data_IF_857439716080
#
_entry.id   IF_857439716080
#
_cell.length_a   1.000
_cell.length_b   1.000
_cell.length_c   1.000
_cell.angle_alpha   90.00
_cell.angle_beta   90.00
_cell.angle_gamma   90.00
#
_symmetry.space_group_name_H-M   'P 1'
#
loop_
_entity.id
_entity.type
_entity.pdbx_description
1 polymer ?
#
# COMPACT_ATOMS: atom_id res chain seq x y z
N UNK A 1 -22.51 -25.27 9.31
CA UNK A 1 -23.19 -25.00 8.09
C UNK A 1 -25.17 -25.29 8.42
N UNK A 2 -25.28 -26.34 8.84
CA UNK A 2 -26.73 -26.31 8.96
C UNK A 2 -27.57 -25.33 9.36
N UNK A 3 -27.49 -24.45 10.14
CA UNK A 3 -27.99 -23.28 10.40
C UNK A 3 -27.76 -21.89 9.71
N UNK A 4 -26.77 -22.04 9.08
CA UNK A 4 -26.51 -20.93 7.78
C UNK A 4 -28.44 -20.97 6.54
N UNK A 5 -28.47 -22.04 6.51
CA UNK A 5 -29.05 -22.39 5.12
C UNK A 5 -30.76 -22.27 5.39
N UNK A 6 -31.01 -22.14 7.09
CA UNK A 6 -32.06 -21.56 7.82
C UNK A 6 -32.40 -20.40 7.61
N UNK A 7 -31.60 -19.70 7.37
CA UNK A 7 -31.62 -18.01 7.53
C UNK A 7 -32.73 -17.98 6.63
N UNK A 8 -33.40 -16.74 6.70
CA UNK A 8 -34.03 -15.84 6.03
C UNK A 8 -33.11 -15.52 4.43
N UNK A 9 -33.55 -15.62 2.99
CA UNK A 9 -32.37 -15.07 2.03
C UNK A 9 -31.51 -14.12 2.52
N UNK A 10 -32.36 -12.91 2.72
CA UNK A 10 -31.82 -11.55 2.94
C UNK A 10 -30.92 -11.38 4.25
N UNK A 11 -30.75 -11.80 4.91
CA UNK A 11 -29.77 -12.20 5.92
C UNK A 11 -28.47 -12.74 5.37
N UNK A 12 -28.87 -14.16 4.65
CA UNK A 12 -27.68 -15.31 3.91
C UNK A 12 -26.78 -14.27 3.17
N UNK A 13 -27.83 -12.68 2.30
CA UNK A 13 -26.85 -12.26 1.59
C UNK A 13 -26.37 -11.58 1.72
N UNK A 14 -26.99 -10.74 3.37
CA UNK A 14 -25.83 -9.61 3.90
C UNK A 14 -25.06 -9.93 4.67
N UNK A 15 -24.80 -11.77 5.27
CA UNK A 15 -23.58 -12.32 5.67
C UNK A 15 -22.49 -12.32 4.57
N UNK A 16 -23.02 -13.02 3.61
CA UNK A 16 -22.40 -12.77 2.23
C UNK A 16 -21.29 -11.65 1.73
N UNK A 17 -22.07 -10.47 1.97
CA UNK A 17 -21.52 -9.25 1.31
C UNK A 17 -20.64 -8.55 2.69
N UNK A 18 -20.93 -9.29 3.83
CA UNK A 18 -20.21 -8.90 5.29
C UNK A 18 -18.39 -9.45 5.65
N UNK A 19 -19.14 -11.18 4.69
CA UNK A 19 -17.90 -11.37 4.35
C UNK A 19 -16.95 -11.23 3.49
N UNK A 20 -17.43 -10.66 2.03
CA UNK A 20 -15.96 -10.23 1.48
C UNK A 20 -15.27 -9.38 2.70
N UNK A 21 -13.74 -10.11 1.88
CA UNK A 21 -12.10 -9.55 2.35
C UNK A 21 -11.97 -7.83 1.81
N UNK A 22 -11.20 -7.54 2.68
CA UNK A 22 -10.67 -5.75 2.45
C UNK A 22 -9.47 -5.93 1.49
N UNK A 23 -9.09 -6.37 0.53
CA UNK A 23 -8.02 -6.57 -0.27
C UNK A 23 -6.86 -5.60 -0.46
N UNK A 24 -5.76 -5.70 -0.42
CA UNK A 24 -4.81 -5.23 -0.61
C UNK A 24 -4.16 -5.50 -2.15
N UNK A 25 -4.72 -4.83 -3.23
CA UNK A 25 -4.21 -5.65 -4.43
C UNK A 25 -2.71 -4.89 -4.81
N UNK A 26 -1.86 -5.45 -5.24
CA UNK A 26 -0.81 -4.73 -5.40
C UNK A 26 -0.44 -4.81 -7.11
N UNK A 27 0.04 -3.79 -7.36
CA UNK A 27 0.44 -3.51 -8.36
C UNK A 27 2.37 -3.15 -8.21
N UNK A 28 2.37 -3.84 -9.49
CA UNK A 28 3.82 -4.26 -9.47
C UNK A 28 4.37 -5.13 -8.97
N UNK A 29 5.26 -5.78 -9.67
CA UNK A 29 5.68 -6.84 -8.78
C UNK A 29 7.24 -6.50 -7.79
N UNK A 30 6.70 -6.89 -6.81
CA UNK A 30 7.31 -6.44 -5.35
C UNK A 30 9.09 -7.16 -5.22
N UNK A 31 10.06 -5.54 -5.35
CA UNK A 31 11.50 -6.51 -5.63
C UNK A 31 12.29 -5.86 -4.40
N UNK A 32 12.50 -6.75 -3.44
CA UNK A 32 13.31 -6.14 -1.95
C UNK A 32 14.04 -6.96 -1.67
N UNK A 33 15.30 -7.36 -2.04
CA UNK A 33 16.75 -8.12 -2.01
C UNK A 33 16.75 -8.24 -0.34
N UNK A 34 16.39 -6.96 0.11
CA UNK A 34 16.68 -7.63 1.75
C UNK A 34 15.62 -8.37 2.68
N UNK A 35 14.83 -8.63 2.02
CA UNK A 35 13.21 -9.57 2.59
C UNK A 35 13.04 -10.51 2.81
N UNK A 36 13.26 -11.35 1.64
CA UNK A 36 12.67 -12.67 1.52
C UNK A 36 13.58 -13.21 -0.04
N UNK A 37 13.90 -14.74 0.14
CA UNK A 37 14.12 -14.97 -1.67
C UNK A 37 13.37 -14.51 -2.49
N UNK A 38 13.69 -14.32 -3.72
CA UNK A 38 12.61 -13.56 -4.27
C UNK A 38 12.09 -14.35 -5.18
N UNK A 39 11.84 -15.80 -5.41
CA UNK A 39 11.08 -16.88 -5.45
C UNK A 39 9.94 -16.96 -4.33
N UNK A 40 10.31 -17.20 -3.14
CA UNK A 40 9.10 -16.90 -2.01
C UNK A 40 7.95 -15.58 -2.38
N UNK A 41 8.59 -14.55 -2.53
CA UNK A 41 8.24 -13.30 -2.51
C UNK A 41 7.33 -12.93 -3.99
N UNK A 42 7.90 -13.40 -4.76
CA UNK A 42 7.29 -13.99 -6.54
C UNK A 42 6.06 -14.31 -6.08
N UNK A 43 6.07 -15.38 -5.31
CA UNK A 43 5.22 -16.21 -5.13
C UNK A 43 4.07 -16.09 -3.73
N UNK A 44 4.20 -15.17 -3.43
CA UNK A 44 3.27 -14.10 -2.34
C UNK A 44 2.51 -13.44 -3.28
N UNK A 45 3.02 -12.58 -3.88
CA UNK A 45 2.90 -11.14 -4.80
C UNK A 45 1.76 -12.64 -5.68
N UNK A 46 1.96 -13.67 -6.63
CA UNK A 46 1.10 -14.28 -7.20
C UNK A 46 -0.18 -14.87 -6.44
N UNK A 47 0.18 -15.20 -5.24
CA UNK A 47 -1.22 -15.58 -4.56
C UNK A 47 -1.96 -14.73 -3.93
N UNK A 48 -1.75 -12.98 -3.78
CA UNK A 48 -2.44 -12.01 -3.66
C UNK A 48 -3.30 -11.68 -4.39
N UNK A 49 -3.03 -12.28 -5.66
CA UNK A 49 -4.06 -11.68 -7.24
C UNK A 49 -5.38 -12.56 -7.19
N UNK A 50 -5.06 -14.16 -6.09
CA UNK A 50 -6.11 -14.45 -6.46
C UNK A 50 -7.47 -14.55 -5.89
N UNK A 51 -8.52 -14.94 -6.35
CA UNK A 51 -10.00 -14.95 -6.11
C UNK A 51 -9.86 -14.93 -4.78
N UNK A 52 -10.78 -14.02 -4.02
CA UNK A 52 -11.03 -14.46 -2.54
C UNK A 52 -11.54 -15.98 -2.26
N UNK A 53 -11.37 -16.99 -1.21
CA UNK A 53 -12.21 -18.09 -0.88
C UNK A 53 -13.31 -17.54 -1.01
N UNK A 54 -14.61 -16.89 -0.60
CA UNK A 54 -15.91 -16.63 -0.66
C UNK A 54 -16.27 -16.76 -2.13
N UNK A 55 -15.70 -16.80 -3.23
CA UNK A 55 -16.13 -16.88 -4.07
C UNK A 55 -16.06 -18.29 -4.67
N UNK A 56 -15.68 -19.29 -4.15
CA UNK A 56 -16.03 -20.64 -4.39
C UNK A 56 -16.51 -21.36 -2.97
N UNK A 57 -17.23 -21.22 -2.56
CA UNK A 57 -18.45 -21.33 -1.35
C UNK A 57 -19.21 -22.25 -1.88
N UNK A 58 -20.22 -21.32 -2.07
CA UNK A 58 -21.64 -21.55 -2.82
C UNK A 58 -21.84 -20.88 -4.42
N UNK A 59 -23.21 -21.08 -5.05
CA UNK A 59 -23.26 -20.39 -6.08
C UNK A 59 -23.87 -18.83 -5.44
N UNK A 60 -24.39 -18.69 -4.41
CA UNK A 60 -25.09 -17.35 -4.19
C UNK A 60 -23.93 -16.14 -3.40
N UNK A 61 -22.67 -16.95 -2.50
CA UNK A 61 -21.69 -16.18 -2.37
C UNK A 61 -20.52 -15.48 -3.74
N UNK A 62 -20.92 -16.54 -4.53
CA UNK A 62 -20.05 -16.09 -5.55
C UNK A 62 -20.47 -15.08 -6.44
N UNK A 63 -22.31 -15.28 -6.41
CA UNK A 63 -22.91 -13.61 -7.12
C UNK A 63 -22.19 -12.51 -6.55
N UNK A 64 -22.38 -12.74 -4.99
CA UNK A 64 -22.52 -11.68 -4.51
C UNK A 64 -21.11 -11.22 -4.55
N UNK A 65 -20.07 -11.82 -4.78
CA UNK A 65 -18.23 -11.38 -5.02
C UNK A 65 -18.40 -10.84 -6.58
N UNK A 66 -18.76 -11.66 -7.43
CA UNK A 66 -19.31 -10.96 -8.74
C UNK A 66 -19.68 -9.28 -8.85
N UNK A 67 -21.36 -9.59 -8.34
CA UNK A 67 -21.56 -8.73 -8.50
C UNK A 67 -20.81 -6.96 -7.55
N UNK A 68 -19.77 -7.60 -6.94
CA UNK A 68 -19.59 -6.30 -6.01
C UNK A 68 -17.95 -5.80 -6.61
N UNK A 69 -17.67 -7.34 -7.74
CA UNK A 69 -16.18 -6.75 -7.81
C UNK A 69 -16.64 -6.56 -9.73
N UNK A 70 -17.42 -6.06 -10.47
CA UNK A 70 -17.47 -5.08 -11.54
C UNK A 70 -16.87 -3.97 -12.19
N UNK A 71 -15.86 -4.32 -13.20
CA UNK A 71 -15.25 -3.37 -14.29
C UNK A 71 -16.23 -1.94 -14.70
N UNK A 72 -15.97 -0.49 -14.62
CA UNK A 72 -17.22 0.18 -14.59
C UNK A 72 -16.88 -0.13 -16.40
N UNK A 73 -17.87 -0.02 -17.29
CA UNK A 73 -18.33 -0.32 -18.54
C UNK A 73 -17.38 0.87 -19.32
N UNK A 74 -16.54 0.42 -20.13
CA UNK A 74 -16.12 1.11 -21.48
C UNK A 74 -14.28 1.08 -20.30
N UNK A 75 -13.93 0.66 -19.61
CA UNK A 75 -12.69 0.06 -18.93
C UNK A 75 -12.21 -0.65 -19.47
N UNK A 76 -11.52 -0.91 -20.82
CA UNK A 76 -10.36 -2.41 -21.33
C UNK A 76 -8.94 -1.45 -20.24
N UNK A 77 -8.54 -3.02 -19.63
CA UNK A 77 -6.98 -3.18 -19.17
C UNK A 77 -6.70 -3.31 -20.11
N UNK A 78 -5.29 -3.34 -20.37
CA UNK A 78 -4.60 -3.79 -21.32
C UNK A 78 -4.43 -5.69 -20.60
N UNK A 79 -4.27 -6.55 -21.46
CA UNK A 79 -3.93 -7.75 -21.22
C UNK A 79 -2.94 -8.15 -20.39
N UNK A 80 -2.18 -7.54 -20.55
CA UNK A 80 -0.68 -7.49 -19.32
C UNK A 80 -1.20 -6.83 -18.25
N UNK A 81 -2.15 -6.51 -17.76
CA UNK A 81 -2.48 -5.81 -16.66
C UNK A 81 -2.77 -6.65 -15.73
N UNK A 82 -1.86 -6.49 -14.60
CA UNK A 82 -1.18 -8.21 -13.86
C UNK A 82 -2.40 -8.66 -12.80
N UNK A 83 -3.70 -8.01 -13.09
CA UNK A 83 -4.64 -8.23 -11.70
C UNK A 83 -5.78 -8.75 -13.47
N UNK A 84 -6.83 -9.92 -13.09
CA UNK A 84 -8.13 -9.69 -13.41
C UNK A 84 -9.15 -8.89 -12.85
N UNK A 85 -9.16 -7.34 -13.37
CA UNK A 85 -9.58 -6.33 -12.44
C UNK A 85 -11.74 -6.76 -12.61
N UNK A 86 -11.76 -7.81 -13.38
CA UNK A 86 -13.20 -8.14 -12.85
C UNK A 86 -13.39 -8.86 -11.50
N UNK A 87 -12.71 -8.56 -10.66
CA UNK A 87 -12.40 -9.21 -9.10
C UNK A 87 -12.47 -7.95 -8.11
N UNK A 88 -12.13 -6.96 -8.45
CA UNK A 88 -11.58 -5.79 -8.12
C UNK A 88 -13.00 -5.29 -6.82
N UNK A 89 -13.12 -5.21 -5.49
CA UNK A 89 -14.40 -4.61 -5.03
C UNK A 89 -13.98 -3.25 -5.29
N UNK A 90 -15.01 -2.45 -5.88
CA UNK A 90 -14.76 -0.84 -5.88
C UNK A 90 -15.20 -0.08 -4.26
N UNK A 91 -15.56 -0.84 -3.19
CA UNK A 91 -15.79 -0.76 -1.90
C UNK A 91 -14.81 -0.79 -1.00
N UNK A 92 -13.92 -2.00 -1.12
CA UNK A 92 -13.46 -2.96 -0.16
C UNK A 92 -12.08 -2.85 -0.31
N UNK A 93 -11.27 -2.90 -1.73
CA UNK A 93 -10.12 -3.13 -1.96
C UNK A 93 -9.63 -1.74 -2.19
N UNK A 94 -8.43 -2.04 -1.65
CA UNK A 94 -7.59 -0.81 -1.66
C UNK A 94 -5.95 -1.73 -2.92
N UNK A 95 -5.67 -0.52 -3.38
CA UNK A 95 -4.64 -0.76 -4.26
C UNK A 95 -3.38 0.33 -4.67
N UNK A 96 -2.29 -0.91 -3.65
CA UNK A 96 -1.19 -0.44 -3.52
C UNK A 96 -0.10 -0.75 -4.96
N UNK A 97 0.27 0.18 -5.36
CA UNK A 97 1.48 1.07 -6.04
C UNK A 97 2.91 0.55 -5.71
N UNK A 98 3.17 -0.86 -5.73
CA UNK A 98 4.93 -1.07 -5.74
C UNK A 98 5.84 -0.68 -6.38
N UNK A 99 6.56 0.01 -6.05
CA UNK A 99 7.87 0.06 -7.13
C UNK A 99 8.78 -0.41 -7.21
N UNK A 100 10.14 -1.27 -7.39
CA UNK A 100 11.55 -1.42 -7.65
C UNK A 100 12.38 -0.59 -7.00
N UNK A 101 12.66 -0.54 -5.96
CA UNK A 101 14.11 0.51 -5.85
C UNK A 101 14.95 1.09 -6.30
N UNK A 102 14.74 0.24 -7.71
CA UNK A 102 15.89 0.29 -9.37
C UNK A 102 15.54 -0.26 -10.26
N UNK A 103 15.10 1.07 -11.21
CA UNK A 103 14.23 0.27 -12.46
C UNK A 103 15.57 -0.15 -13.14
N UNK A 104 15.31 -1.41 -13.60
CA UNK A 104 16.36 -2.50 -14.35
C UNK A 104 16.54 -1.72 -16.26
N UNK A 105 15.13 -1.62 -16.51
CA UNK A 105 15.44 -0.87 -18.10
C UNK A 105 13.75 0.38 -18.07
N UNK A 106 14.48 0.71 -19.36
CA UNK A 106 13.52 1.66 -19.45
C UNK A 106 11.65 1.48 -20.43
N UNK A 107 11.25 -0.42 -20.75
CA UNK A 107 10.38 -0.44 -20.49
C UNK A 107 9.24 -0.39 -19.25
N UNK A 108 10.11 -1.30 -17.86
CA UNK A 108 9.76 -1.39 -16.72
C UNK A 108 9.08 -0.10 -16.21
N UNK A 109 10.31 1.11 -16.73
CA UNK A 109 9.64 2.17 -16.37
C UNK A 109 8.70 3.04 -16.74
N UNK A 110 8.75 2.71 -17.98
CA UNK A 110 7.22 3.15 -19.03
C UNK A 110 6.41 2.54 -18.42
N UNK A 111 5.61 1.21 -18.20
CA UNK A 111 4.87 0.33 -17.63
C UNK A 111 4.57 0.96 -16.40
N UNK A 112 5.40 1.93 -15.51
CA UNK A 112 5.64 2.06 -13.84
C UNK A 112 4.88 3.38 -13.65
N UNK A 113 5.13 3.96 -14.90
CA UNK A 113 4.72 5.42 -15.17
C UNK A 113 2.97 5.56 -15.90
N UNK A 114 2.39 4.24 -16.73
CA UNK A 114 1.46 4.10 -17.44
C UNK A 114 -0.04 3.63 -16.19
N UNK A 115 0.68 2.75 -15.33
CA UNK A 115 0.29 2.28 -13.78
C UNK A 115 -0.28 3.89 -13.25
N UNK A 116 0.87 4.56 -12.93
CA UNK A 116 0.57 5.92 -12.25
C UNK A 116 -0.46 6.54 -12.72
N UNK A 117 -0.76 6.74 -14.24
CA UNK A 117 -1.08 7.73 -14.94
C UNK A 117 -2.70 6.89 -14.16
N UNK A 118 -2.91 5.41 -14.93
CA UNK A 118 -4.44 4.95 -14.73
C UNK A 118 -4.82 5.05 -13.23
N UNK A 119 -4.10 5.33 -12.20
CA UNK A 119 -4.61 5.81 -10.70
C UNK A 119 -5.06 6.85 -10.89
N UNK A 120 -4.71 8.10 -11.70
CA UNK A 120 -5.37 9.29 -11.87
C UNK A 120 -6.51 9.34 -13.28
N UNK A 121 -6.55 8.29 -13.87
CA UNK A 121 -7.58 8.58 -15.59
C UNK A 121 -8.49 7.48 -14.81
N UNK A 122 -8.69 6.59 -14.49
CA UNK A 122 -9.54 5.16 -14.22
C UNK A 122 -10.19 5.73 -12.66
N UNK A 123 -11.28 5.82 -12.70
CA UNK A 123 -12.74 6.31 -11.58
C UNK A 123 -12.40 5.07 -10.68
N UNK A 124 -12.56 3.89 -11.27
CA UNK A 124 -12.08 3.15 -9.91
C UNK A 124 -11.25 3.08 -9.23
N UNK A 125 -9.93 3.29 -9.54
CA UNK A 125 -8.52 3.35 -9.16
C UNK A 125 -8.38 4.50 -8.19
N UNK A 126 -8.97 5.75 -7.90
CA UNK A 126 -9.24 6.66 -7.63
C UNK A 126 -9.58 6.28 -5.91
N UNK A 127 -10.32 5.37 -5.99
CA UNK A 127 -11.22 5.62 -4.64
C UNK A 127 -10.09 5.57 -3.19
N UNK A 128 -9.53 4.51 -3.23
CA UNK A 128 -8.61 3.54 -2.35
C UNK A 128 -7.18 3.16 -2.84
N UNK A 129 -6.37 4.44 -3.07
CA UNK A 129 -4.63 4.05 -3.79
C UNK A 129 -3.89 4.22 -2.11
N UNK A 130 -3.02 3.12 -2.59
CA UNK A 130 -2.14 3.01 -1.47
C UNK A 130 -0.55 3.11 -2.83
N UNK A 131 0.39 4.29 -1.94
CA UNK A 131 1.61 3.82 -2.70
C UNK A 131 3.40 3.60 -1.85
N UNK A 132 4.04 2.77 -2.37
CA UNK A 132 4.77 2.59 -1.68
C UNK A 132 5.82 4.18 -1.21
N UNK A 133 6.19 4.22 0.05
CA UNK A 133 7.19 5.37 0.20
C UNK A 133 8.40 5.38 -0.81
N UNK A 134 8.97 4.66 -1.34
CA UNK A 134 9.83 4.23 -2.37
C UNK A 134 9.80 4.93 -3.66
N UNK A 135 8.47 4.92 -3.89
CA UNK A 135 8.14 5.43 -4.99
C UNK A 135 8.31 7.10 -4.70
N UNK A 136 7.74 7.91 -3.75
CA UNK A 136 7.58 9.29 -3.93
C UNK A 136 8.54 9.57 -3.08
N UNK A 137 9.53 8.97 -2.04
CA UNK A 137 10.46 9.59 -1.10
C UNK A 137 10.71 8.05 -0.08
N UNK A 138 11.68 7.99 -0.55
CA UNK A 138 12.28 6.60 0.69
C UNK A 138 12.15 6.43 1.96
N UNK A 139 11.41 5.83 2.92
CA UNK A 139 11.71 5.87 4.14
C UNK A 139 12.99 5.19 5.06
N UNK A 140 13.11 4.66 4.06
CA UNK A 140 14.49 3.98 4.86
C UNK A 140 15.68 4.17 4.04
N UNK A 141 16.76 4.90 4.85
CA UNK A 141 18.13 6.00 4.35
C UNK A 141 18.84 5.45 3.41
N UNK A 142 19.11 3.31 3.11
CA UNK A 142 19.57 2.95 2.32
C UNK A 142 19.07 2.71 0.99
N UNK A 143 17.85 2.94 0.58
CA UNK A 143 16.81 3.14 -0.26
C UNK A 143 16.80 3.78 -1.41
N UNK A 144 17.17 3.80 -2.59
CA UNK A 144 17.22 4.20 -3.95
C UNK A 144 15.98 4.80 -3.83
N UNK A 145 15.67 6.38 -4.63
CA UNK A 145 14.57 6.30 -5.11
C UNK A 145 14.05 6.03 -6.54
N UNK A 146 13.09 5.62 -7.08
CA UNK A 146 12.52 5.22 -7.90
C UNK A 146 12.90 6.39 -8.88
N UNK A 147 13.26 5.77 -9.79
CA UNK A 147 13.49 6.79 -11.61
C UNK A 147 12.41 7.51 -12.43
N UNK A 148 11.31 7.59 -11.34
CA UNK A 148 10.14 8.14 -11.94
C UNK A 148 10.29 9.48 -11.97
N UNK A 149 9.48 10.55 -12.99
CA UNK A 149 9.44 11.19 -12.81
C UNK A 149 8.91 12.27 -11.86
N UNK A 150 9.23 13.13 -11.08
CA UNK A 150 8.85 13.61 -10.01
C UNK A 150 7.70 14.59 -10.00
N UNK A 151 7.34 14.74 -11.46
CA UNK A 151 6.30 15.86 -11.42
C UNK A 151 4.84 14.70 -11.71
N UNK A 152 5.24 13.83 -12.21
CA UNK A 152 4.17 12.82 -12.72
C UNK A 152 3.09 11.97 -11.31
N UNK A 153 4.47 11.71 -10.03
CA UNK A 153 4.30 10.97 -8.89
C UNK A 153 3.47 12.11 -7.80
N UNK A 154 3.98 13.37 -8.06
CA UNK A 154 3.37 14.54 -7.37
C UNK A 154 1.68 15.21 -7.76
N UNK A 155 1.77 14.82 -9.40
CA UNK A 155 0.08 15.26 -10.39
C UNK A 155 -1.10 13.92 -9.58
N UNK A 156 -0.05 12.58 -9.21
CA UNK A 156 -1.35 11.60 -8.85
C UNK A 156 -1.35 11.43 -7.83
N UNK A 157 -0.30 12.12 -6.36
CA UNK A 157 -0.54 12.43 -5.23
C UNK A 157 -1.60 13.59 -5.06
N UNK A 158 -1.62 14.62 -5.81
CA UNK A 158 -2.13 15.87 -5.69
C UNK A 158 -3.40 15.32 -6.00
N UNK A 159 -3.56 14.47 -7.24
CA UNK A 159 -5.54 14.46 -7.84
C UNK A 159 -6.31 13.61 -6.90
N UNK A 160 -5.42 12.98 -5.75
CA UNK A 160 -6.02 11.99 -4.40
C UNK A 160 -6.67 12.87 -3.51
N UNK A 161 -7.44 13.20 -2.70
CA UNK A 161 -7.81 13.38 -1.98
C UNK A 161 -7.61 13.08 -0.10
N UNK A 162 -7.12 11.75 -0.62
CA UNK A 162 -6.58 11.15 0.87
C UNK A 162 -5.03 9.61 -0.34
N UNK A 163 -4.31 10.25 -0.03
CA UNK A 163 -3.44 9.24 -0.52
C UNK A 163 -3.11 8.84 1.00
N UNK A 164 -2.74 7.12 0.55
CA UNK A 164 -2.10 6.08 1.61
C UNK A 164 -0.85 5.67 1.59
N UNK A 165 -0.07 6.08 2.16
CA UNK A 165 1.73 5.82 1.81
C UNK A 165 1.80 4.57 2.53
N UNK A 166 2.60 3.70 2.27
CA UNK A 166 2.97 2.01 2.99
C UNK A 166 4.67 2.89 3.34
N UNK A 167 4.58 3.23 4.76
CA UNK A 167 6.37 3.71 4.82
C UNK A 167 7.09 2.49 4.69
N UNK A 168 7.17 1.58 4.63
CA UNK A 168 7.91 -0.11 4.97
C UNK A 168 7.01 -1.11 4.38
N UNK A 169 7.14 -2.34 3.87
CA UNK A 169 6.79 -3.27 3.63
C UNK A 169 7.27 -4.74 4.79
N UNK A 170 6.73 -5.48 5.75
CA UNK A 170 7.54 -6.21 6.42
C UNK A 170 6.86 -7.47 5.87
N UNK A 171 7.55 -8.82 5.32
CA UNK A 171 7.04 -9.75 4.97
C UNK A 171 7.50 -10.76 5.71
N UNK A 172 6.15 -11.42 6.38
CA UNK A 172 6.52 -12.69 7.47
C UNK A 172 6.39 -13.94 6.34
N UNK A 173 7.52 -14.88 6.64
CA UNK A 173 7.63 -15.92 6.61
C UNK A 173 6.83 -17.04 7.10
N UNK A 174 5.23 -17.32 6.81
CA UNK A 174 4.59 -18.10 7.75
C UNK A 174 3.46 -18.80 6.59
N UNK A 175 2.63 -19.82 6.79
CA UNK A 175 1.42 -20.68 6.72
C UNK A 175 0.30 -19.79 6.92
N UNK A 176 -0.84 -19.99 6.12
CA UNK A 176 -1.64 -19.61 5.90
C UNK A 176 -2.76 -20.18 7.22
N UNK A 177 -2.19 -21.22 7.61
CA UNK A 177 -2.99 -21.87 9.05
C UNK A 177 -2.25 -21.15 10.67
N UNK A 178 -1.16 -21.02 10.19
CA UNK A 178 0.19 -20.28 11.49
C UNK A 178 -0.87 -18.43 11.88
N UNK A 179 -1.15 -17.97 10.30
CA UNK A 179 -1.51 -16.76 10.14
C UNK A 179 -2.92 -16.56 10.66
N UNK A 180 -3.69 -17.69 10.13
CA UNK A 180 -5.13 -18.01 11.00
C UNK A 180 -5.40 -18.50 12.46
N UNK A 181 -4.60 -18.96 12.97
CA UNK A 181 -4.33 -19.08 15.01
C UNK A 181 -4.23 -17.83 15.34
N UNK A 182 -3.32 -16.58 14.80
CA UNK A 182 -3.43 -15.59 15.34
C UNK A 182 -4.76 -14.72 14.79
N UNK A 183 -5.60 -15.08 14.14
CA UNK A 183 -6.55 -14.24 13.65
C UNK A 183 -6.06 -12.66 12.61
N UNK A 184 -5.12 -13.21 11.88
CA UNK A 184 -4.36 -12.16 10.65
C UNK A 184 -4.92 -12.71 9.36
N UNK A 185 -4.87 -12.22 9.08
CA UNK A 185 -4.65 -12.25 7.50
C UNK A 185 -6.14 -11.82 6.08
N UNK A 186 -7.16 -11.85 7.54
CA UNK A 186 -8.22 -12.38 6.76
C UNK A 186 -8.89 -13.88 6.50
N UNK A 187 -8.56 -14.76 7.16
CA UNK A 187 -7.90 -16.55 7.50
C UNK A 187 -7.63 -16.60 6.01
N UNK A 188 -6.85 -15.89 5.54
CA UNK A 188 -6.05 -16.26 4.46
C UNK A 188 -6.23 -15.42 2.53
N UNK A 189 -7.36 -14.98 3.29
CA UNK A 189 -8.25 -14.26 2.22
C UNK A 189 -7.77 -12.25 2.12
N UNK A 190 -6.88 -12.13 2.89
CA UNK A 190 -6.37 -10.93 3.22
C UNK A 190 -4.83 -10.87 2.79
N UNK A 191 -3.99 -11.32 2.16
CA UNK A 191 -2.83 -11.63 2.42
C UNK A 191 -1.77 -10.50 1.98
N UNK A 192 -2.43 -9.61 2.28
CA UNK A 192 -1.33 -8.14 2.59
C UNK A 192 -2.42 -7.05 3.24
N UNK A 193 -2.06 -6.78 4.38
CA UNK A 193 -2.85 -5.60 5.14
C UNK A 193 -2.21 -4.60 5.35
N UNK A 194 -2.50 -2.90 5.43
CA UNK A 194 -2.41 -2.04 5.02
C UNK A 194 -2.40 -1.42 6.91
N UNK A 195 -1.51 -1.43 7.68
CA UNK A 195 -1.45 -1.19 9.44
C UNK A 195 -1.23 0.34 9.78
N UNK A 196 -2.37 1.10 10.40
CA UNK A 196 -1.38 1.93 11.27
C UNK A 196 -0.24 2.01 12.01
N UNK A 197 0.77 2.71 11.29
CA UNK A 197 2.33 2.52 12.77
C UNK A 197 2.36 2.94 13.77
N UNK A 198 1.43 3.23 14.37
CA UNK A 198 1.34 3.54 15.73
C UNK A 198 0.37 2.67 16.12
N UNK A 199 -0.75 1.63 15.93
CA UNK A 199 -1.20 0.75 16.05
C UNK A 199 -0.58 -0.49 16.92
N UNK A 200 0.04 -0.09 18.24
CA UNK A 200 0.87 -1.05 18.36
C UNK A 200 0.09 -2.04 19.01
N UNK A 201 -1.06 -2.56 19.47
CA UNK A 201 -1.76 -3.54 19.59
C UNK A 201 -1.66 -4.58 17.72
N UNK A 202 -1.99 -3.76 16.81
CA UNK A 202 -2.18 -4.35 15.85
C UNK A 202 -0.54 -5.04 15.32
N UNK A 203 0.51 -4.19 15.49
CA UNK A 203 1.66 -4.82 15.55
C UNK A 203 2.06 -5.68 16.09
N UNK A 204 2.01 -5.78 17.24
CA UNK A 204 2.59 -6.83 18.63
C UNK A 204 1.69 -8.21 18.09
N UNK A 205 0.54 -8.44 17.47
CA UNK A 205 0.27 -9.67 16.62
C UNK A 205 0.73 -9.80 15.63
N UNK A 206 1.29 -8.66 14.79
CA UNK A 206 2.43 -9.70 13.59
C UNK A 206 3.46 -10.10 14.25
N UNK A 207 4.05 -9.08 15.27
CA UNK A 207 5.77 -9.46 15.39
C UNK A 207 5.26 -10.79 16.29
N UNK A 208 4.63 -11.21 17.11
CA UNK A 208 3.83 -13.01 17.30
C UNK A 208 3.73 -13.77 16.33
N UNK A 209 3.86 -13.66 15.53
CA UNK A 209 3.75 -14.21 13.90
C UNK A 209 5.01 -14.49 13.56
N UNK A 210 5.65 -13.69 13.43
CA UNK A 210 6.79 -13.25 12.88
C UNK A 210 8.03 -14.53 14.04
N UNK A 211 7.50 -13.92 15.52
CA UNK A 211 8.95 -14.61 16.43
C UNK A 211 8.67 -16.06 16.26
N UNK A 212 7.64 -16.44 15.88
CA UNK A 212 7.33 -17.94 15.48
C UNK A 212 7.47 -18.24 14.15
N UNK A 213 7.90 -17.84 13.85
CA UNK A 213 8.51 -18.24 12.26
C UNK A 213 10.54 -18.06 11.81
N UNK A 214 10.54 -18.36 10.57
CA UNK A 214 12.10 -17.96 10.57
C UNK A 214 12.44 -16.23 10.35
N UNK A 215 13.63 -16.01 11.10
CA UNK A 215 13.46 -14.87 11.41
C UNK A 215 14.40 -14.04 10.13
N UNK A 216 13.50 -13.45 9.52
CA UNK A 216 14.35 -12.18 8.01
C UNK A 216 14.86 -11.20 8.85
N UNK A 217 16.05 -10.36 8.18
CA UNK A 217 16.81 -9.71 9.11
C UNK A 217 16.32 -8.34 8.82
N UNK A 218 15.75 -8.00 7.65
CA UNK A 218 14.67 -6.34 7.55
C UNK A 218 13.74 -6.58 8.77
N UNK A 219 13.06 -7.56 8.75
CA UNK A 219 11.74 -7.39 9.99
C UNK A 219 12.25 -7.74 11.18
N UNK A 220 13.63 -8.11 11.22
CA UNK A 220 14.10 -7.33 13.00
C UNK A 220 14.51 -6.18 13.10
N UNK A 221 15.02 -5.41 11.78
CA UNK A 221 14.98 -3.87 12.36
C UNK A 221 14.01 -3.21 12.47
N UNK A 222 13.00 -3.87 11.74
CA UNK A 222 11.83 -2.78 11.43
C UNK A 222 11.30 -3.08 13.04
N UNK A 223 10.99 -4.72 13.51
CA UNK A 223 10.04 -4.68 15.20
C UNK A 223 11.25 -3.98 15.64
N UNK A 224 12.89 -4.00 15.91
CA UNK A 224 13.40 -3.50 16.71
C UNK A 224 13.34 -1.80 17.04
N UNK A 225 12.82 -1.47 16.08
CA UNK A 225 12.79 -0.05 15.60
C UNK A 225 11.26 0.60 16.19
N UNK A 226 10.31 0.16 15.88
CA UNK A 226 8.80 0.49 15.61
C UNK A 226 8.61 1.39 16.57
N UNK A 227 9.00 0.26 17.96
CA UNK A 227 8.09 0.83 19.01
C UNK A 227 8.97 2.21 19.95
N UNK A 228 10.41 2.34 19.04
CA UNK A 228 10.72 3.35 20.06
C UNK A 228 11.37 4.56 19.40
N UNK A 229 11.17 5.81 20.35
CA UNK A 229 11.12 7.41 20.01
C UNK A 229 11.85 7.61 18.46
N UNK A 230 12.93 6.83 17.95
CA UNK A 230 13.62 6.68 16.91
C UNK A 230 12.77 6.81 15.72
N UNK A 231 10.81 5.70 15.59
CA UNK A 231 10.61 5.51 14.30
C UNK A 231 9.58 6.90 14.55
N UNK A 232 9.13 7.60 15.46
CA UNK A 232 8.51 8.28 15.17
C UNK A 232 9.16 9.83 14.87
N UNK A 233 10.26 9.76 15.21
CA UNK A 233 11.20 11.16 14.87
C UNK A 233 11.41 10.85 13.46
N UNK A 234 11.76 9.77 12.70
CA UNK A 234 12.31 8.95 11.54
C UNK A 234 11.03 9.29 10.74
N UNK A 235 9.06 9.06 11.33
CA UNK A 235 8.07 9.47 10.61
C UNK A 235 7.74 11.23 10.53
N UNK A 236 8.34 11.67 11.44
CA UNK A 236 8.36 13.04 11.48
C UNK A 236 9.33 13.78 10.73
N UNK A 237 10.48 13.40 10.07
CA UNK A 237 11.43 13.89 9.50
C UNK A 237 11.14 13.66 8.60
N UNK A 238 10.74 12.58 7.94
CA UNK A 238 10.08 12.07 6.72
C UNK A 238 8.43 12.86 5.94
N UNK A 239 7.84 13.22 7.13
CA UNK A 239 7.23 14.07 6.70
C UNK A 239 7.40 15.29 6.35
N UNK A 240 8.44 15.60 6.77
CA UNK A 240 8.97 17.32 6.81
C UNK A 240 9.68 17.03 5.14
N UNK A 241 10.44 15.86 4.60
CA UNK A 241 10.73 16.10 3.55
C UNK A 241 9.65 15.86 2.40
N UNK A 242 9.07 15.46 2.58
CA UNK A 242 7.66 15.50 1.64
C UNK A 242 7.08 16.73 1.33
N UNK A 243 6.65 17.56 2.69
CA UNK A 243 6.45 18.52 2.51
C UNK A 243 7.24 19.47 1.51
N UNK A 244 8.38 19.56 2.28
CA UNK A 244 9.43 20.00 1.51
C UNK A 244 9.94 19.65 -0.35
N UNK A 245 9.36 18.63 -0.75
CA UNK A 245 9.20 18.15 -1.96
C UNK A 245 7.57 19.04 -2.81
N UNK A 246 7.04 18.47 -2.42
CA UNK A 246 5.47 19.01 -2.13
C UNK A 246 5.35 20.74 -2.89
N UNK A 247 6.37 21.25 -1.76
CA UNK A 247 6.72 23.14 -2.10
C UNK A 247 7.72 23.13 -3.41
N UNK A 248 8.73 22.45 -3.33
CA UNK A 248 9.24 22.40 -4.51
C UNK A 248 8.51 22.50 -5.89
N UNK A 249 7.98 20.97 -5.75
CA UNK A 249 7.72 20.87 -7.32
C UNK A 249 6.04 21.91 -7.38
N UNK A 250 5.32 22.51 -6.45
CA UNK A 250 4.50 23.34 -7.07
C UNK A 250 4.60 24.83 -6.59
N UNK A 251 5.57 25.43 -6.46
CA UNK A 251 6.19 26.77 -6.35
C UNK A 251 7.43 26.98 -6.30
N UNK A 252 8.16 26.19 -7.21
CA UNK A 252 9.69 26.64 -7.19
C UNK A 252 9.59 27.17 -8.97
N UNK A 253 8.82 27.00 -9.73
CA UNK A 253 8.31 27.41 -11.39
C UNK A 253 7.15 28.32 -11.51
N UNK A 254 6.92 29.54 -10.27
CA UNK A 254 6.53 30.59 -10.79
C UNK A 254 7.48 31.95 -10.17
N UNK A 255 7.50 33.11 -10.59
CA UNK A 255 7.84 33.97 -9.93
C UNK A 255 6.60 34.94 -8.46
N UNK A 256 7.37 34.57 -7.54
CA UNK A 256 5.70 35.00 -6.64
C UNK A 256 6.67 36.26 -5.86
N UNK A 257 6.19 37.19 -5.13
CA UNK A 257 7.07 38.34 -4.35
C UNK A 257 6.65 37.74 -2.90
N UNK A 258 6.96 36.32 -2.37
CA UNK A 258 6.89 35.97 -1.16
C UNK A 258 8.08 35.83 -0.50
N UNK A 259 8.23 34.82 0.67
CA UNK A 259 9.77 34.57 0.91
C UNK A 259 9.99 33.45 0.04
N UNK A 260 11.14 33.04 0.11
CA UNK A 260 11.69 32.31 -1.31
C UNK A 260 11.69 30.83 -0.85
N UNK A 261 10.75 30.31 -1.57
CA UNK A 261 10.11 28.69 -1.18
C UNK A 261 11.66 27.91 -1.00
N UNK A 262 12.36 28.06 -1.46
CA UNK A 262 13.94 27.49 -1.22
C UNK A 262 14.34 27.63 0.06
N UNK A 263 14.21 28.75 0.95
CA UNK A 263 14.44 29.00 2.52
C UNK A 263 13.70 28.20 3.30
N UNK A 264 12.32 27.88 2.93
CA UNK A 264 11.26 27.09 3.47
C UNK A 264 11.74 25.88 3.49
N UNK A 265 11.94 25.12 1.84
CA UNK A 265 12.30 23.40 1.81
C UNK A 265 13.56 23.42 2.33
N UNK A 266 14.50 24.71 2.51
CA UNK A 266 15.64 24.28 3.76
C UNK A 266 15.68 23.80 5.10
N UNK A 267 14.34 24.98 5.37
CA UNK A 267 14.17 25.38 6.79
C UNK A 267 13.89 23.82 7.28
N UNK A 268 12.84 23.48 6.39
CA UNK A 268 11.70 22.10 6.77
C UNK A 268 12.68 20.82 7.06
N UNK A 269 13.95 20.82 6.19
CA UNK A 269 14.92 19.59 6.08
C UNK A 269 15.91 19.55 7.35
N UNK A 270 15.87 20.86 7.73
CA UNK A 270 17.05 20.62 8.69
C UNK A 270 15.87 20.69 10.49
N UNK A 271 14.56 21.08 10.54
CA UNK A 271 14.12 21.26 11.59
C UNK A 271 12.27 20.74 11.11
N UNK A 272 12.36 19.62 11.31
CA UNK A 272 11.20 19.09 10.96
C UNK A 272 9.58 19.86 11.52
N UNK A 273 10.13 20.43 12.94
CA UNK A 273 8.62 20.90 13.59
C UNK A 273 8.33 22.06 12.88
N UNK A 274 8.93 22.74 11.79
CA UNK A 274 8.71 24.03 10.97
C UNK A 274 8.09 23.79 10.31
N UNK A 275 7.35 22.70 10.34
CA UNK A 275 6.17 22.16 8.84
C UNK A 275 5.12 22.20 9.80
N UNK A 276 5.07 22.68 11.06
CA UNK A 276 3.55 23.19 11.80
C UNK A 276 3.41 24.62 11.60
N UNK A 277 4.64 25.59 11.30
CA UNK A 277 4.71 27.00 11.39
C UNK A 277 3.49 27.72 10.33
N UNK A 278 3.39 29.01 10.74
CA UNK A 278 2.64 29.57 9.43
C UNK A 278 2.97 29.67 8.30
N UNK A 279 4.29 30.22 8.62
CA UNK A 279 5.00 30.10 7.21
C UNK A 279 5.57 29.09 6.11
N UNK A 280 5.62 27.61 6.89
CA UNK A 280 5.20 26.81 6.11
C UNK A 280 3.92 26.75 5.62
N UNK A 281 2.66 26.86 6.47
CA UNK A 281 1.37 26.22 5.89
C UNK A 281 0.92 26.84 4.62
N UNK A 282 1.53 28.16 4.37
CA UNK A 282 0.95 28.63 3.46
C UNK A 282 1.14 28.22 2.07
N UNK A 283 2.53 27.72 1.80
CA UNK A 283 2.61 26.92 0.75
C UNK A 283 2.55 25.77 1.18
N UNK A 284 1.95 24.79 1.98
CA UNK A 284 1.25 23.53 2.01
C UNK A 284 -0.30 23.86 1.85
N UNK A 285 -0.84 25.00 1.41
CA UNK A 285 -1.91 24.64 0.94
C UNK A 285 -2.55 24.05 -0.06
N UNK A 286 -3.14 22.99 -0.15
CA UNK A 286 -3.50 21.99 -1.06
C UNK A 286 -2.42 20.42 -1.27
N UNK A 287 -1.91 20.58 -0.22
CA UNK A 287 -1.18 19.36 0.16
C UNK A 287 -2.22 18.52 0.34
N UNK A 288 -1.98 16.99 -0.35
CA UNK A 288 -2.73 16.29 0.04
C UNK A 288 -3.05 15.52 1.43
N UNK A 289 -3.78 15.00 1.96
CA UNK A 289 -4.06 14.11 3.16
C UNK A 289 -3.14 13.08 3.11
N UNK A 290 -2.07 12.86 3.58
CA UNK A 290 -1.18 11.40 3.58
C UNK A 290 -1.72 10.21 4.91
N UNK A 291 -2.06 9.33 4.61
CA UNK A 291 -2.12 8.58 5.48
C UNK A 291 -1.30 7.64 5.68
N UNK A 292 -0.57 7.30 6.94
CA UNK A 292 0.56 6.54 6.41
C UNK A 292 0.40 5.00 7.36
N UNK A 293 0.65 3.91 6.94
CA UNK A 293 0.49 2.44 7.04
C UNK A 293 1.76 1.92 7.05
N UNK A 294 1.96 0.93 7.74
CA UNK A 294 2.95 -0.11 7.51
C UNK A 294 1.99 -1.61 6.75
N UNK A 295 2.88 -2.07 5.24
CA UNK A 295 2.22 -3.43 4.67
C UNK A 295 2.57 -4.57 5.25
N UNK A 296 2.06 -5.39 5.97
CA UNK A 296 2.21 -6.29 6.25
C UNK A 296 1.97 -7.33 5.35
N UNK A 297 2.83 -8.30 4.75
CA UNK A 297 2.68 -9.30 3.61
C UNK A 297 3.14 -11.09 4.30
N UNK A 298 1.90 -11.70 3.82
CA UNK A 298 1.98 -13.29 3.99
C UNK A 298 2.71 -13.50 3.19
N UNK A 299 4.32 -14.37 2.90
CA UNK A 299 4.84 -14.82 2.51
C UNK A 299 4.78 -16.61 2.73
N UNK A 300 3.89 -17.56 2.31
CA UNK A 300 4.11 -18.70 2.34
C UNK A 300 5.37 -19.57 2.04
N UNK A 301 6.30 -19.99 2.49
CA UNK A 301 7.32 -20.97 2.27
C UNK A 301 6.67 -21.16 0.81
N UNK A 302 8.17 -21.77 -0.12
CA UNK A 302 7.81 -22.81 -1.45
C UNK A 302 7.64 -24.16 -0.80
N UNK A 303 6.33 -24.53 -1.38
CA UNK A 303 6.56 -26.26 -0.91
C UNK A 303 7.59 -27.08 -0.78
N UNK A 304 8.52 -27.56 0.10
CA UNK A 304 9.20 -28.51 -0.39
C UNK A 304 8.56 -29.68 -0.43
N UNK A 305 8.85 -29.49 -1.98
CA UNK A 305 8.55 -30.89 -2.89
C UNK A 305 9.60 -32.09 -2.26
#
# INVERSE_FOLDING_TARGET
MAQFSTLPAELRLLIWEFALPARVVEMGEPCDPDIIPEEDLRQAWILNKKHPAIAYVCWESRQIALAKSKLPRGVILAPDSITDARWWSKSTDIIHFNAPPEIINAAQRCRLADGLLDLMKVPILRKMVSISADVVHPFLRFRNRSDLPRSLVWEVICATKICIISLHTVCIRATVEQARELGLFGNGDEPAQLIDPFDKAAIQRFRQLWDNTKKEVSSVKFFDTIDTGRFTFRVERWLAEMSAEYIHFKWTSPPFPTPNPRDITALLRRYPDQRRSPEAKQYLVGFPRLELRIMFRLCPPALVD
#
